data_IF_423113332703
#
_entry.id   IF_423113332703
#
_cell.length_a   1.000
_cell.length_b   1.000
_cell.length_c   1.000
_cell.angle_alpha   90.00
_cell.angle_beta   90.00
_cell.angle_gamma   90.00
#
_symmetry.space_group_name_H-M   'P 1'
#
loop_
_entity.id
_entity.type
_entity.pdbx_description
1 polymer ?
#
# COMPACT_ATOMS: atom_id res chain seq x y z
N UNK A 1 -2.37 19.20 -11.06
CA UNK A 1 -2.45 18.55 -9.88
C UNK A 1 -3.06 17.06 -10.08
N UNK A 2 -2.31 15.79 -10.61
CA UNK A 2 -3.19 14.49 -10.37
C UNK A 2 -4.14 14.15 -9.48
N UNK A 3 -5.18 13.00 -9.85
CA UNK A 3 -5.81 12.66 -9.07
C UNK A 3 -6.03 10.86 -9.07
N UNK A 4 -5.71 10.48 -7.79
CA UNK A 4 -5.44 9.12 -7.46
C UNK A 4 -7.32 8.76 -7.21
N UNK A 5 -7.92 7.86 -7.91
CA UNK A 5 -9.05 7.33 -8.19
C UNK A 5 -8.91 5.61 -7.75
N UNK A 6 -8.93 5.17 -6.70
CA UNK A 6 -8.85 3.80 -5.79
C UNK A 6 -10.45 3.67 -5.87
N UNK A 7 -10.30 2.19 -6.49
CA UNK A 7 -11.91 1.43 -6.50
C UNK A 7 -11.47 -0.20 -5.93
N UNK A 8 -12.36 -1.02 -5.33
CA UNK A 8 -12.72 -2.28 -5.44
C UNK A 8 -13.89 -2.87 -6.16
N UNK A 9 -13.63 -3.50 -6.49
CA UNK A 9 -14.45 -4.17 -7.91
C UNK A 9 -15.52 -3.22 -8.25
N UNK A 10 -15.05 -2.04 -9.18
CA UNK A 10 -15.66 -1.21 -9.56
C UNK A 10 -16.31 -0.17 -8.64
N UNK A 11 -16.60 -0.46 -7.28
CA UNK A 11 -17.04 0.23 -6.11
C UNK A 11 -15.76 1.43 -5.63
N UNK A 12 -16.14 3.08 -6.21
CA UNK A 12 -15.15 3.98 -5.41
C UNK A 12 -14.90 4.04 -3.94
N UNK A 13 -13.83 3.48 -3.36
CA UNK A 13 -13.52 3.96 -2.07
C UNK A 13 -12.86 5.08 -1.76
N UNK A 14 -11.81 5.49 -2.30
CA UNK A 14 -11.41 7.08 -2.12
C UNK A 14 -10.55 7.66 -3.64
N UNK A 15 -10.90 8.81 -3.63
CA UNK A 15 -10.49 9.51 -4.86
C UNK A 15 -9.08 10.73 -4.06
N UNK A 16 -7.97 11.08 -4.51
CA UNK A 16 -6.85 11.72 -3.82
C UNK A 16 -6.63 12.69 -4.92
N UNK A 17 -7.05 13.91 -4.83
CA UNK A 17 -5.84 15.06 -5.57
C UNK A 17 -4.90 15.22 -4.25
N UNK A 18 -3.82 15.56 -5.94
CA UNK A 18 -2.21 15.47 -4.91
C UNK A 18 -2.49 16.89 -4.51
N UNK A 19 -3.24 18.20 -5.02
CA UNK A 19 -2.75 19.42 -4.73
C UNK A 19 -2.08 19.71 -3.08
N UNK A 20 -1.37 20.48 -2.74
CA UNK A 20 -0.67 20.16 -1.59
C UNK A 20 -0.30 19.56 -1.25
N UNK A 21 -0.08 18.32 -1.50
CA UNK A 21 0.68 17.06 -1.08
C UNK A 21 2.10 16.70 -1.69
N UNK A 22 2.70 16.26 -0.78
CA UNK A 22 4.22 15.81 -1.19
C UNK A 22 4.15 14.53 -1.74
N UNK A 23 3.62 13.59 -1.11
CA UNK A 23 3.40 12.41 -0.93
C UNK A 23 2.13 10.92 -1.01
N UNK A 24 2.30 10.39 -2.17
CA UNK A 24 0.68 9.97 -1.58
C UNK A 24 1.20 8.22 -1.33
N UNK A 25 0.74 7.25 -0.48
CA UNK A 25 0.91 6.06 -0.91
C UNK A 25 -0.36 5.51 -0.78
N UNK A 26 -0.68 4.33 -1.81
CA UNK A 26 -1.80 3.45 -1.61
C UNK A 26 -1.34 2.36 -1.74
N UNK A 27 -1.24 1.60 -0.96
CA UNK A 27 -0.95 0.32 -0.53
C UNK A 27 -2.16 -1.02 -0.60
N UNK A 28 -2.08 -2.42 -0.96
CA UNK A 28 -2.58 -3.59 -0.73
C UNK A 28 -1.46 -4.49 -0.36
N UNK A 29 -1.47 -4.84 0.93
CA UNK A 29 -0.61 -5.71 1.42
C UNK A 29 -1.72 -7.21 2.18
N UNK A 30 -0.66 -8.30 1.91
CA UNK A 30 -1.46 -9.40 2.37
C UNK A 30 -0.22 -10.48 3.20
N UNK A 31 -0.70 -10.99 4.62
CA UNK A 31 0.36 -11.75 5.34
C UNK A 31 -0.30 -12.82 5.14
N UNK A 32 0.67 -14.19 5.35
CA UNK A 32 0.41 -15.30 6.43
C UNK A 32 0.15 -15.28 7.56
N UNK A 33 0.48 -14.29 8.20
CA UNK A 33 0.35 -14.75 9.81
C UNK A 33 -1.19 -13.72 10.39
N UNK A 34 -1.64 -13.47 9.27
CA UNK A 34 -3.08 -12.51 9.67
C UNK A 34 -4.26 -13.25 8.93
N UNK A 35 -5.24 -12.75 9.84
CA UNK A 35 -6.54 -13.29 9.54
C UNK A 35 -7.39 -12.68 8.44
N UNK A 36 -7.59 -11.74 8.02
CA UNK A 36 -7.76 -11.05 6.72
C UNK A 36 -6.34 -11.22 5.58
N UNK A 37 -7.33 -11.55 4.85
CA UNK A 37 -6.40 -12.02 3.43
C UNK A 37 -5.45 -10.96 2.68
N UNK A 38 -6.16 -9.74 2.84
CA UNK A 38 -5.16 -8.70 2.57
C UNK A 38 -5.74 -7.50 2.95
N UNK A 39 -5.19 -6.35 2.91
CA UNK A 39 -6.13 -5.25 3.66
C UNK A 39 -5.34 -4.03 2.13
N UNK A 40 -6.56 -2.82 2.15
CA UNK A 40 -6.06 -2.18 1.46
C UNK A 40 -6.14 -0.62 2.43
N UNK A 41 -4.91 0.13 2.35
CA UNK A 41 -4.58 1.75 3.04
C UNK A 41 -4.27 2.71 1.51
N UNK A 42 -4.70 3.79 2.16
CA UNK A 42 -4.31 5.04 0.91
C UNK A 42 -4.06 6.31 2.24
N UNK A 43 -2.75 6.87 1.77
CA UNK A 43 -2.64 7.84 2.90
C UNK A 43 -1.15 8.42 2.26
N UNK A 44 -1.13 9.63 3.09
CA UNK A 44 -0.02 10.82 2.33
C UNK A 44 -0.07 12.04 2.87
N UNK A 45 0.44 13.24 2.27
CA UNK A 45 0.92 14.28 3.52
C UNK A 45 1.87 15.42 2.96
N UNK A 46 1.84 16.42 3.88
CA UNK A 46 2.77 17.40 3.19
C UNK A 46 3.76 17.62 4.11
N UNK A 47 5.28 17.56 3.98
CA UNK A 47 6.57 17.62 5.07
C UNK A 47 7.53 18.46 5.07
N UNK A 48 7.17 19.82 4.90
CA UNK A 48 7.97 21.37 4.47
C UNK A 48 8.72 20.92 5.22
N UNK A 49 10.23 21.38 4.75
CA UNK A 49 11.32 22.09 5.90
C UNK A 49 11.59 23.00 7.35
N UNK A 50 9.89 23.77 6.30
CA UNK A 50 9.59 24.86 7.78
C UNK A 50 8.27 24.82 7.37
N UNK A 51 7.60 24.44 8.60
CA UNK A 51 6.29 24.50 8.92
C UNK A 51 5.78 23.04 9.64
N UNK A 52 4.46 23.08 9.77
CA UNK A 52 3.75 22.16 9.91
C UNK A 52 3.73 20.34 9.35
N UNK A 53 4.48 19.90 9.11
CA UNK A 53 3.71 18.33 8.93
C UNK A 53 2.37 17.23 8.64
N UNK A 54 2.02 17.36 7.80
CA UNK A 54 0.58 16.87 7.56
C UNK A 54 0.89 15.39 7.17
N UNK A 55 0.38 14.49 8.01
CA UNK A 55 0.10 13.37 7.68
C UNK A 55 -1.31 12.79 7.85
N UNK A 56 -2.27 12.38 6.52
CA UNK A 56 -3.66 11.74 6.69
C UNK A 56 -3.55 11.01 5.82
N UNK A 57 -4.86 10.72 6.32
CA UNK A 57 -5.35 9.21 5.50
C UNK A 57 -6.38 9.36 5.30
N UNK A 58 -7.17 8.22 3.77
CA UNK A 58 -8.02 8.53 3.12
C UNK A 58 -8.73 6.87 3.64
N UNK A 59 -8.01 5.66 3.37
CA UNK A 59 -8.46 4.92 3.70
C UNK A 59 -7.45 3.87 5.08
N UNK A 60 -7.72 3.79 5.92
CA UNK A 60 -6.88 3.48 7.03
C UNK A 60 -6.50 1.93 7.38
N UNK A 61 -7.28 0.94 7.38
CA UNK A 61 -7.29 -0.28 6.41
C UNK A 61 -8.70 -0.91 6.38
N UNK A 62 -8.85 -1.21 4.84
CA UNK A 62 -10.23 -1.88 3.89
C UNK A 62 -9.26 -3.44 3.95
N UNK A 63 -10.38 -4.34 4.80
CA UNK A 63 -10.16 -5.65 4.49
C UNK A 63 -10.90 -6.13 3.28
N UNK A 64 -9.85 -6.77 2.62
CA UNK A 64 -10.41 -7.58 1.62
C UNK A 64 -10.47 -9.21 1.39
N UNK A 65 -11.69 -9.67 0.74
CA UNK A 65 -11.94 -11.15 0.59
C UNK A 65 -11.30 -11.39 -0.70
N UNK A 66 -10.91 -12.48 -0.77
CA UNK A 66 -9.92 -13.32 -2.07
C UNK A 66 -10.98 -13.10 -3.34
N UNK A 67 -10.09 -12.49 -4.82
CA UNK A 67 -11.00 -12.39 -5.80
C UNK A 67 -11.56 -11.11 -5.96
N UNK A 68 -11.45 -9.96 -4.88
CA UNK A 68 -11.51 -8.73 -4.88
C UNK A 68 -10.76 -7.90 -5.72
N UNK A 69 -10.63 -7.14 -6.65
CA UNK A 69 -9.62 -6.51 -7.46
C UNK A 69 -9.65 -4.96 -7.02
N UNK A 70 -8.75 -4.38 -7.02
CA UNK A 70 -8.01 -2.79 -5.82
C UNK A 70 -7.74 -2.46 -7.70
N UNK A 71 -8.33 -1.23 -7.84
CA UNK A 71 -7.88 -0.70 -9.56
C UNK A 71 -7.60 0.75 -8.66
N UNK A 72 -6.01 1.14 -9.26
CA UNK A 72 -5.61 2.54 -8.73
C UNK A 72 -5.46 3.12 -10.15
N UNK A 73 -6.24 4.18 -10.74
CA UNK A 73 -6.14 4.92 -11.73
C UNK A 73 -5.69 6.87 -11.55
N UNK A 74 -4.46 6.94 -12.35
CA UNK A 74 -3.86 8.48 -12.23
C UNK A 74 -4.72 9.38 -13.46
N UNK A 75 -5.34 10.16 -13.11
CA UNK A 75 -6.23 11.29 -13.77
C UNK A 75 -5.27 12.47 -13.80
N UNK A 76 -5.47 13.53 -14.79
CA UNK A 76 -5.10 14.69 -15.25
C UNK A 76 -5.46 15.60 -14.22
N UNK A 77 -7.06 15.41 -13.69
CA UNK A 77 -7.38 16.40 -12.71
C UNK A 77 -8.65 15.38 -11.99
N UNK A 78 -9.21 15.94 -11.19
CA UNK A 78 -10.33 15.33 -10.39
C UNK A 78 -10.75 15.51 -8.95
N UNK A 79 -11.79 16.00 -7.93
CA UNK A 79 -11.36 16.50 -7.26
C UNK A 79 -11.30 15.31 -6.09
N UNK A 80 -10.83 15.27 -4.85
CA UNK A 80 -10.55 14.52 -3.36
C UNK A 80 -11.77 14.01 -3.45
N UNK A 81 -12.22 12.42 -2.47
CA UNK A 81 -13.80 12.00 -2.03
C UNK A 81 -13.77 13.10 -0.97
N UNK A 82 -12.92 13.22 -0.14
CA UNK A 82 -12.83 14.03 1.12
C UNK A 82 -11.25 14.51 1.68
N UNK A 83 -11.12 15.20 2.48
CA UNK A 83 -9.95 15.57 2.92
C UNK A 83 -9.16 14.80 3.71
N UNK A 84 -9.19 13.67 3.88
CA UNK A 84 -8.42 12.45 4.93
C UNK A 84 -8.79 12.82 5.94
N UNK A 85 -8.11 12.01 7.15
CA UNK A 85 -8.44 12.15 8.38
C UNK A 85 -6.65 11.99 9.05
N UNK A 86 -6.20 12.81 10.25
CA UNK A 86 -5.60 12.54 11.26
C UNK A 86 -5.59 11.06 11.91
N UNK A 87 -4.42 11.29 12.46
CA UNK A 87 -4.64 9.89 13.81
C UNK A 87 -5.50 10.43 14.86
N UNK A 88 -5.31 11.80 15.31
CA UNK A 88 -6.32 11.91 16.71
C UNK A 88 -7.75 11.91 15.37
N UNK A 89 -8.36 11.99 14.41
CA UNK A 89 -9.34 12.09 14.38
C UNK A 89 -9.78 10.51 13.97
N UNK A 90 -9.22 9.59 13.53
CA UNK A 90 -9.37 7.65 13.57
C UNK A 90 -9.29 7.37 15.00
N UNK A 91 -8.38 7.84 15.62
CA UNK A 91 -7.91 7.41 16.87
C UNK A 91 -8.77 8.41 18.25
N UNK A 92 -9.55 9.01 18.13
CA UNK A 92 -9.82 10.02 19.51
C UNK A 92 -9.27 9.41 21.07
N UNK A 93 -9.17 8.45 21.12
CA UNK A 93 -9.16 7.79 22.84
C UNK A 93 -7.48 6.92 22.92
N UNK A 94 -6.86 7.60 21.41
CA UNK A 94 -5.49 6.88 21.43
C UNK A 94 -4.30 7.79 22.31
N UNK A 95 -3.53 7.64 23.09
CA UNK A 95 -2.53 8.82 23.54
C UNK A 95 -1.55 8.92 21.88
N UNK A 96 -0.85 10.01 22.26
CA UNK A 96 -0.23 10.36 21.13
C UNK A 96 1.18 9.15 21.15
N UNK A 97 1.40 8.78 20.17
CA UNK A 97 2.59 7.64 20.02
C UNK A 97 4.08 8.52 20.18
N UNK A 98 4.85 8.51 21.70
CA UNK A 98 5.74 9.09 21.52
C UNK A 98 7.28 8.55 20.69
N UNK A 99 7.49 7.21 20.63
CA UNK A 99 8.10 6.75 19.52
C UNK A 99 8.69 7.01 17.88
N UNK A 100 9.67 7.74 17.95
CA UNK A 100 9.70 8.43 17.13
C UNK A 100 10.93 7.72 15.75
N UNK A 101 11.57 6.75 16.61
CA UNK A 101 12.99 5.79 15.83
C UNK A 101 12.40 4.24 16.40
N UNK A 102 12.24 4.23 15.79
CA UNK A 102 11.50 2.40 15.30
C UNK A 102 12.55 1.26 14.98
N UNK A 103 13.28 0.69 15.81
CA UNK A 103 14.40 -0.35 15.07
C UNK A 103 14.01 -1.54 15.63
N UNK A 104 13.30 -2.56 14.41
CA UNK A 104 13.07 -3.90 15.16
C UNK A 104 14.17 -4.83 15.52
N UNK A 105 14.56 -5.02 17.12
CA UNK A 105 15.23 -5.92 17.57
C UNK A 105 15.28 -7.43 17.23
N UNK A 106 16.25 -8.09 17.59
CA UNK A 106 16.38 -9.87 17.12
C UNK A 106 15.27 -10.07 17.61
N UNK A 107 14.78 -9.90 19.24
CA UNK A 107 13.35 -10.37 20.26
C UNK A 107 12.51 -10.29 19.13
N UNK A 108 12.44 -9.03 18.94
CA UNK A 108 10.96 -9.21 17.73
C UNK A 108 11.20 -9.83 16.68
N UNK A 109 11.63 -9.82 15.98
CA UNK A 109 12.11 -11.16 14.70
C UNK A 109 11.68 -11.81 15.04
N UNK A 110 12.24 -12.77 16.31
CA UNK A 110 11.75 -14.15 16.76
C UNK A 110 9.93 -14.41 17.15
N UNK A 111 9.85 -13.33 17.95
CA UNK A 111 7.94 -13.27 18.01
C UNK A 111 7.72 -13.21 16.83
N UNK A 112 7.79 -12.29 15.67
CA UNK A 112 7.11 -12.72 14.21
C UNK A 112 7.40 -13.98 13.55
N UNK A 113 7.87 -14.43 13.61
CA UNK A 113 8.75 -15.89 13.46
C UNK A 113 7.62 -17.14 13.90
N UNK A 114 7.53 -16.79 15.55
CA UNK A 114 6.32 -17.26 16.45
C UNK A 114 4.87 -17.32 15.83
N UNK A 115 4.82 -16.18 15.16
CA UNK A 115 3.52 -15.96 14.76
C UNK A 115 2.39 -17.07 13.99
N UNK A 116 1.72 -17.56 14.47
CA UNK A 116 0.90 -18.68 13.45
C UNK A 116 0.17 -18.18 12.54
N UNK A 117 0.35 -18.72 11.10
CA UNK A 117 -0.07 -18.68 10.05
C UNK A 117 -1.23 -19.29 9.64
N UNK A 118 -2.04 -18.45 9.10
CA UNK A 118 -3.12 -17.83 8.94
C UNK A 118 -3.41 -19.22 7.01
N UNK A 119 -2.51 -19.26 6.31
CA UNK A 119 -2.40 -19.94 5.38
C UNK A 119 -1.10 -19.97 4.72
N UNK A 120 -1.20 -21.06 3.38
CA UNK A 120 -0.15 -21.99 3.65
C UNK A 120 0.64 -20.65 2.42
N UNK A 121 0.24 -20.13 1.65
CA UNK A 121 0.85 -19.37 0.46
C UNK A 121 -0.03 -18.01 0.10
N UNK A 122 0.33 -17.29 -0.51
CA UNK A 122 0.12 -16.13 -0.89
C UNK A 122 -0.26 -16.03 -2.65
N UNK A 123 -1.27 -16.10 -3.75
CA UNK A 123 -1.62 -16.16 -5.18
C UNK A 123 -2.15 -14.90 -5.40
N UNK A 124 -1.63 -14.32 -6.30
CA UNK A 124 -1.97 -12.84 -6.87
C UNK A 124 -1.58 -12.81 -8.30
N UNK A 125 -2.96 -11.69 -8.28
CA UNK A 125 -2.59 -11.19 -10.07
C UNK A 125 -2.53 -9.94 -10.00
N UNK A 126 -1.87 -9.11 -11.00
CA UNK A 126 -1.69 -7.66 -11.07
C UNK A 126 -1.96 -7.56 -12.75
N UNK A 127 -2.71 -6.35 -13.15
CA UNK A 127 -2.41 -5.66 -14.06
C UNK A 127 -1.60 -4.61 -14.82
N UNK A 128 -0.52 -4.57 -15.20
CA UNK A 128 -0.05 -3.72 -15.27
C UNK A 128 -0.29 -2.64 -16.28
N UNK A 129 0.49 -1.37 -16.61
CA UNK A 129 -0.21 0.18 -16.96
C UNK A 129 -0.14 -0.21 -18.89
N UNK A 130 0.74 -1.81 -19.06
CA UNK A 130 0.49 -1.75 -20.64
C UNK A 130 -0.82 -2.54 -20.39
N UNK A 131 -1.59 -3.35 -19.64
CA UNK A 131 -2.66 -4.07 -19.70
C UNK A 131 -2.04 -5.92 -19.76
N UNK A 132 -1.13 -6.04 -19.62
CA UNK A 132 0.05 -7.46 -19.02
C UNK A 132 -0.71 -7.68 -18.04
N UNK A 133 -0.89 -8.84 -17.94
CA UNK A 133 -1.50 -9.43 -16.81
C UNK A 133 -0.24 -9.94 -16.17
N UNK A 134 0.04 -9.63 -14.57
CA UNK A 134 1.55 -10.23 -14.31
C UNK A 134 0.89 -11.45 -12.98
N UNK A 135 1.23 -12.66 -12.94
CA UNK A 135 0.71 -13.75 -11.63
C UNK A 135 2.10 -13.81 -10.62
N UNK A 136 2.02 -13.68 -9.52
CA UNK A 136 2.84 -14.38 -8.88
C UNK A 136 2.81 -15.34 -7.20
N UNK A 137 3.54 -15.58 -6.80
CA UNK A 137 3.02 -16.60 -5.92
C UNK A 137 4.27 -16.66 -4.31
N UNK A 138 3.97 -16.38 -3.25
CA UNK A 138 4.83 -16.16 -2.12
C UNK A 138 5.84 -17.84 -2.31
N UNK A 139 6.60 -17.81 -3.40
CA UNK A 139 7.92 -18.87 -2.42
C UNK A 139 8.02 -19.65 -1.13
N UNK A 140 8.77 -20.12 -0.60
CA UNK A 140 9.11 -21.10 0.87
C UNK A 140 9.90 -19.57 1.48
N UNK A 141 9.26 -19.82 3.13
CA UNK A 141 9.89 -18.47 3.71
C UNK A 141 9.40 -16.83 3.30
N UNK A 142 8.95 -16.50 2.10
CA UNK A 142 8.23 -15.87 1.81
C UNK A 142 6.60 -15.64 3.08
N UNK A 143 6.74 -14.72 3.51
CA UNK A 143 5.41 -14.02 4.29
C UNK A 143 4.41 -13.17 4.07
N UNK A 144 4.73 -12.12 2.93
CA UNK A 144 4.09 -10.98 3.49
C UNK A 144 4.31 -10.56 1.58
N UNK A 145 3.00 -10.37 0.57
CA UNK A 145 3.17 -9.47 -0.73
C UNK A 145 2.43 -7.98 -0.10
N UNK A 146 3.67 -7.20 -1.08
CA UNK A 146 2.61 -5.86 -0.91
C UNK A 146 2.78 -5.24 -2.32
N UNK A 147 1.75 -4.86 -2.97
CA UNK A 147 1.38 -4.10 -4.04
C UNK A 147 0.92 -2.65 -3.21
N UNK A 148 2.30 -1.79 -4.19
CA UNK A 148 2.50 -0.11 -3.91
C UNK A 148 2.31 0.62 -5.09
N UNK A 149 1.59 1.81 -4.80
CA UNK A 149 1.43 3.08 -5.78
C UNK A 149 2.17 3.93 -4.53
N UNK A 150 3.09 4.91 -5.07
CA UNK A 150 3.78 5.86 -4.70
C UNK A 150 4.05 6.70 -5.47
N UNK A 151 3.63 8.05 -5.68
CA UNK A 151 3.40 8.83 -6.20
C UNK A 151 4.31 10.23 -5.08
N UNK A 152 5.26 11.00 -5.91
CA UNK A 152 5.57 12.30 -5.06
C UNK A 152 5.66 13.34 -5.60
N UNK A 153 5.68 14.66 -5.26
CA UNK A 153 5.46 15.90 -5.67
C UNK A 153 7.35 16.40 -6.75
N UNK A 154 8.07 15.47 -6.46
CA UNK A 154 8.97 15.84 -7.38
C UNK A 154 9.14 15.11 -8.83
N UNK A 155 8.10 14.18 -9.37
CA UNK A 155 7.77 13.87 -10.68
C UNK A 155 6.46 13.73 -10.68
N UNK A 156 5.57 14.94 -10.40
CA UNK A 156 4.23 14.94 -10.36
C UNK A 156 3.41 14.20 -11.08
N UNK A 157 4.14 13.78 -12.24
CA UNK A 157 3.20 13.45 -13.95
C UNK A 157 3.59 11.70 -13.87
N UNK A 158 4.35 11.17 -12.62
CA UNK A 158 4.16 10.19 -12.51
C UNK A 158 4.23 9.07 -11.24
N UNK A 159 3.46 7.95 -11.17
CA UNK A 159 3.74 7.46 -9.53
C UNK A 159 4.14 6.41 -10.06
N UNK A 160 5.02 5.61 -9.02
CA UNK A 160 5.80 4.47 -8.79
C UNK A 160 4.88 3.06 -8.49
N UNK A 161 4.72 2.10 -9.50
CA UNK A 161 4.31 1.03 -9.12
C UNK A 161 5.16 0.13 -9.01
N UNK A 162 4.97 -0.75 -7.36
CA UNK A 162 5.72 -2.04 -7.35
C UNK A 162 4.91 -2.95 -6.45
N UNK A 163 5.08 -4.47 -6.81
CA UNK A 163 4.96 -5.74 -6.33
C UNK A 163 6.09 -6.44 -5.73
N UNK A 164 6.02 -6.32 -4.35
CA UNK A 164 6.77 -7.45 -3.73
C UNK A 164 6.71 -7.99 -2.81
N UNK A 165 7.31 -9.65 -2.80
CA UNK A 165 7.46 -10.29 -1.78
C UNK A 165 8.08 -10.09 -0.79
N UNK A 166 8.11 -10.36 0.47
CA UNK A 166 9.59 -9.94 1.46
C UNK A 166 8.88 -11.48 2.68
N UNK A 167 10.59 -12.29 2.87
CA UNK A 167 10.42 -12.91 4.18
C UNK A 167 11.31 -12.04 5.63
N UNK A 168 11.18 -12.61 6.75
CA UNK A 168 11.68 -11.76 7.55
C UNK A 168 12.92 -11.66 7.61
N UNK A 169 13.76 -12.99 6.86
CA UNK A 169 15.45 -12.69 6.69
C UNK A 169 15.39 -11.26 5.88
N UNK A 170 14.65 -11.45 4.60
CA UNK A 170 15.03 -9.95 3.76
C UNK A 170 14.63 -8.82 4.82
N UNK A 171 14.32 -8.39 5.23
CA UNK A 171 13.70 -7.25 6.41
C UNK A 171 14.55 -6.92 7.39
N UNK A 172 15.28 -8.33 8.00
CA UNK A 172 16.35 -8.25 8.95
C UNK A 172 17.51 -7.78 8.08
N UNK A 173 17.45 -8.51 7.25
CA UNK A 173 18.61 -7.85 6.12
C UNK A 173 18.68 -6.27 5.43
N UNK A 174 17.14 -5.75 5.48
CA UNK A 174 16.81 -4.53 4.70
C UNK A 174 17.36 -4.58 3.10
N UNK A 175 16.77 -6.15 3.11
CA UNK A 175 16.67 -6.38 1.50
C UNK A 175 15.20 -5.96 0.73
N UNK A 176 15.36 -5.76 -0.35
CA UNK A 176 13.99 -4.87 -1.46
C UNK A 176 13.43 -6.14 -1.68
N UNK A 177 13.43 -7.41 -0.61
CA UNK A 177 12.41 -8.74 -1.17
C UNK A 177 12.71 -9.10 -2.77
N UNK A 178 11.77 -10.14 -3.14
CA UNK A 178 11.57 -10.70 -4.34
C UNK A 178 10.69 -9.51 -5.35
N UNK A 179 11.02 -9.39 -6.30
CA UNK A 179 10.14 -8.15 -6.76
C UNK A 179 9.39 -9.05 -8.28
N UNK A 180 8.13 -8.81 -8.04
CA UNK A 180 7.25 -9.44 -9.31
C UNK A 180 6.92 -8.59 -10.45
N UNK A 181 6.81 -6.73 -9.94
CA UNK A 181 6.15 -5.75 -11.06
C UNK A 181 6.77 -4.59 -10.35
N UNK A 182 7.68 -3.94 -11.28
CA UNK A 182 8.20 -2.39 -11.24
C UNK A 182 8.04 -1.99 -12.44
N UNK A 183 7.12 -0.32 -12.07
CA UNK A 183 6.36 0.30 -13.79
C UNK A 183 6.18 1.63 -13.18
N UNK A 184 5.94 2.39 -13.92
CA UNK A 184 5.81 3.83 -13.93
C UNK A 184 4.14 3.96 -14.32
N UNK A 185 3.21 4.35 -13.37
CA UNK A 185 1.95 5.09 -14.18
C UNK A 185 1.73 6.44 -14.27
N UNK A 186 1.37 6.53 -15.18
CA UNK A 186 1.27 7.95 -15.79
C UNK A 186 -0.30 8.54 -15.59
N UNK A 187 -0.52 9.65 -16.07
CA UNK A 187 -1.65 9.89 -16.16
C UNK A 187 -2.22 9.15 -17.28
N UNK A 188 -3.89 8.75 -17.12
CA UNK A 188 -4.78 8.04 -17.96
C UNK A 188 -4.20 6.74 -17.96
N UNK A 189 -3.19 6.46 -17.45
CA UNK A 189 -3.43 5.06 -16.82
C UNK A 189 -4.00 4.12 -15.59
N UNK A 190 -3.80 3.02 -15.55
CA UNK A 190 -4.52 2.21 -14.28
C UNK A 190 -3.39 1.36 -14.28
N UNK A 191 -3.31 0.80 -12.80
CA UNK A 191 -3.38 -0.76 -12.50
C UNK A 191 -4.29 -1.63 -11.72
N UNK A 192 -4.24 -2.39 -11.70
CA UNK A 192 -5.16 -3.28 -10.40
C UNK A 192 -4.20 -4.28 -10.17
N UNK A 193 -4.79 -5.01 -8.47
CA UNK A 193 -4.09 -6.54 -7.57
C UNK A 193 -5.66 -6.87 -7.57
N UNK A 194 -5.06 -8.43 -7.50
CA UNK A 194 -6.48 -9.14 -6.95
C UNK A 194 -5.43 -10.18 -6.16
N UNK A 195 -5.81 -10.44 -4.72
CA UNK A 195 -5.30 -11.59 -4.29
C UNK A 195 -6.80 -12.99 -4.56
N UNK A 196 -5.72 -13.99 -5.05
CA UNK A 196 -6.58 -15.50 -5.52
C UNK A 196 -7.07 -16.20 -4.77
N UNK A 197 -8.40 -17.24 -4.46
CA UNK A 197 -8.60 -18.11 -3.46
C UNK A 197 -7.10 -18.63 -3.56
N UNK A 198 -7.01 -19.50 -2.31
CA UNK A 198 -6.16 -21.20 -2.26
C UNK A 198 -6.85 -21.93 -3.20
#
# INVERSE_FOLDING_TARGET
MPTFCISVNDKAVATVNTDGYQILSIGVGASLDREELATLDVSGGSFPADGASTYLTWVPELPLLAGQRVVVEMREHGASSHAGKTAAELFPDEPPCSITDFTLTDSMFEELARLPLFRDKLAFECLSVDGDTRTGRTVADERNVRFNVLWNWLEPECARVAVRSYSLADLRARHLGTCHMEEQLRCGGAVSMVFLPE
#
